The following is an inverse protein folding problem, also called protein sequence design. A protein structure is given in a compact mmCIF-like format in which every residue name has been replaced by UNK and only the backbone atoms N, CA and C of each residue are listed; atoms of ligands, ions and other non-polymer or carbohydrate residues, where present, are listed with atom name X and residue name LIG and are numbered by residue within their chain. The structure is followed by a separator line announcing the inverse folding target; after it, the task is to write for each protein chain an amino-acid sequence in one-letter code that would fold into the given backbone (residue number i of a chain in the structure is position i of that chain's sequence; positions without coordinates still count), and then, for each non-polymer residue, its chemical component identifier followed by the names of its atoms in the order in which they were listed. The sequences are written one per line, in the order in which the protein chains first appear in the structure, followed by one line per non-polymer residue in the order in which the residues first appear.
data_IF_184404773893
#
_entry.id   IF_184404773893
#
_cell.length_a   1.000
_cell.length_b   1.000
_cell.length_c   1.000
_cell.angle_alpha   90.00
_cell.angle_beta   90.00
_cell.angle_gamma   90.00
#
_symmetry.space_group_name_H-M   'P 1'
#
loop_
_entity.id
_entity.type
_entity.pdbx_description
1 polymer ?
#
# COMPACT_ATOMS: atom_id res chain seq x y z
N UNK A 1 -5.73 0.92 1.35
CA UNK A 1 -6.09 -0.06 0.12
C UNK A 1 -5.37 -1.48 0.65
N UNK A 2 -6.74 -2.17 0.19
CA UNK A 2 -6.11 -4.06 0.37
C UNK A 2 -5.39 -4.42 -0.63
N UNK A 3 -4.29 -5.04 -0.78
CA UNK A 3 -3.80 -6.14 -1.42
C UNK A 3 -4.26 -7.51 -1.90
N UNK A 4 -4.96 -7.75 -2.79
CA UNK A 4 -5.05 -8.88 -2.67
C UNK A 4 -4.95 -10.04 -4.06
N UNK A 5 -4.39 -11.10 -4.02
CA UNK A 5 -3.45 -11.26 -5.64
C UNK A 5 -4.91 -11.78 -6.18
N UNK A 6 -4.61 -11.26 -7.54
CA UNK A 6 -5.70 -11.74 -8.64
C UNK A 6 -6.24 -13.19 -8.44
N UNK A 7 -5.23 -14.19 -8.34
CA UNK A 7 -5.35 -15.32 -8.77
C UNK A 7 -6.07 -15.99 -7.58
N UNK A 8 -6.11 -15.59 -6.46
CA UNK A 8 -7.10 -16.39 -5.19
C UNK A 8 -8.21 -15.89 -5.45
N UNK A 9 -9.06 -14.90 -6.40
CA UNK A 9 -10.22 -15.05 -7.02
C UNK A 9 -10.39 -15.91 -7.85
N UNK A 10 -9.71 -16.27 -8.92
CA UNK A 10 -9.48 -17.40 -9.69
C UNK A 10 -9.53 -18.59 -9.19
N UNK A 11 -8.84 -19.13 -8.38
CA UNK A 11 -8.95 -20.36 -7.36
C UNK A 11 -10.26 -20.65 -6.42
N UNK A 12 -10.84 -19.53 -6.07
CA UNK A 12 -12.02 -19.29 -5.66
C UNK A 12 -13.14 -19.45 -6.60
N UNK A 13 -13.23 -19.29 -7.91
CA UNK A 13 -13.96 -19.45 -8.62
C UNK A 13 -14.21 -20.79 -9.10
N UNK A 14 -12.89 -21.23 -9.74
CA UNK A 14 -12.60 -22.65 -9.62
C UNK A 14 -13.02 -23.88 -8.26
N UNK A 15 -12.89 -23.65 -6.84
CA UNK A 15 -13.35 -23.78 -6.12
C UNK A 15 -14.59 -24.21 -5.71
N UNK A 16 -15.01 -22.95 -6.11
CA UNK A 16 -16.71 -22.68 -6.03
C UNK A 16 -17.43 -23.58 -6.85
N UNK A 17 -16.98 -23.53 -7.96
CA UNK A 17 -17.49 -24.30 -9.48
C UNK A 17 -17.76 -25.74 -8.94
N UNK A 18 -16.32 -26.84 -8.38
CA UNK A 18 -16.36 -27.34 -7.84
C UNK A 18 -17.39 -28.05 -6.90
N UNK A 19 -17.58 -27.33 -6.02
CA UNK A 19 -18.50 -27.72 -4.76
C UNK A 19 -19.91 -27.98 -5.21
N UNK A 20 -20.07 -27.00 -6.48
CA UNK A 20 -21.55 -27.08 -7.43
C UNK A 20 -21.49 -28.25 -7.91
N UNK A 21 -20.74 -28.24 -8.92
CA UNK A 21 -20.65 -29.49 -10.22
C UNK A 21 -20.30 -30.99 -9.84
N UNK A 22 -19.54 -31.10 -9.14
CA UNK A 22 -18.01 -31.96 -8.53
C UNK A 22 -18.83 -32.92 -7.09
N UNK A 23 -18.95 -34.36 -7.47
CA UNK A 23 -19.51 -35.05 -6.12
C UNK A 23 -18.67 -34.79 -5.38
N UNK A 24 -17.20 -35.61 -5.23
CA UNK A 24 -16.51 -36.13 -4.68
C UNK A 24 -15.63 -35.87 -3.53
N UNK A 25 -16.01 -35.48 -2.22
CA UNK A 25 -15.93 -35.59 -0.94
C UNK A 25 -15.63 -36.77 -0.43
N UNK A 26 -14.07 -37.33 -0.01
CA UNK A 26 -13.32 -38.62 0.20
C UNK A 26 -14.03 -38.95 1.82
N UNK A 27 -14.23 -37.94 2.14
CA UNK A 27 -15.39 -37.93 4.00
C UNK A 27 -15.93 -36.83 4.16
N UNK A 28 -16.62 -36.94 5.42
CA UNK A 28 -16.77 -35.55 6.20
C UNK A 28 -15.93 -34.47 6.10
N UNK A 29 -14.88 -35.22 6.57
CA UNK A 29 -13.71 -33.92 7.14
C UNK A 29 -13.37 -33.42 5.78
N UNK A 30 -12.93 -34.05 4.61
CA UNK A 30 -12.71 -33.35 3.56
C UNK A 30 -13.75 -32.29 3.15
N UNK A 31 -14.91 -32.64 2.89
CA UNK A 31 -16.02 -31.86 2.54
C UNK A 31 -15.94 -30.67 3.62
N UNK A 32 -15.74 -30.62 5.02
CA UNK A 32 -15.99 -29.13 5.89
C UNK A 32 -14.61 -28.56 5.58
N UNK A 33 -13.50 -29.19 5.15
CA UNK A 33 -12.07 -28.36 5.11
C UNK A 33 -12.49 -28.16 3.68
N UNK A 34 -12.79 -28.51 2.99
CA UNK A 34 -13.00 -27.90 1.39
C UNK A 34 -13.86 -26.38 1.25
N UNK A 35 -15.28 -26.43 2.11
CA UNK A 35 -16.13 -25.72 2.61
C UNK A 35 -15.59 -24.75 3.37
N UNK A 36 -14.85 -24.79 4.57
CA UNK A 36 -14.09 -23.53 5.22
C UNK A 36 -13.13 -22.92 4.57
N UNK A 37 -12.15 -23.64 4.15
CA UNK A 37 -11.29 -22.97 2.83
C UNK A 37 -12.10 -22.14 1.91
N UNK A 38 -13.23 -22.50 1.34
CA UNK A 38 -13.94 -21.37 0.40
C UNK A 38 -14.79 -19.76 1.63
N UNK A 39 -15.07 -20.08 2.55
CA UNK A 39 -15.83 -19.27 3.53
C UNK A 39 -14.45 -18.52 4.27
N UNK A 40 -13.51 -19.19 3.88
CA UNK A 40 -12.10 -18.27 4.29
C UNK A 40 -11.41 -17.88 3.87
N UNK A 41 -11.86 -17.78 2.44
CA UNK A 41 -11.55 -17.09 0.68
C UNK A 41 -12.53 -15.92 1.05
N UNK A 42 -13.98 -16.17 1.24
CA UNK A 42 -14.75 -14.81 1.34
C UNK A 42 -14.50 -13.84 2.47
N UNK A 43 -14.18 -14.35 3.82
CA UNK A 43 -13.92 -13.96 4.68
C UNK A 43 -12.63 -12.96 4.55
N UNK A 44 -11.73 -13.10 3.77
CA UNK A 44 -10.22 -12.34 3.28
C UNK A 44 -10.29 -11.15 1.88
N UNK A 45 -11.74 -11.39 1.03
CA UNK A 45 -11.13 -10.81 0.27
C UNK A 45 -12.41 -9.51 0.32
N UNK A 46 -12.69 -9.21 1.38
CA UNK A 46 -14.00 -8.04 1.74
C UNK A 46 -15.26 -8.18 1.17
N UNK A 47 -15.79 -9.53 1.67
CA UNK A 47 -17.18 -10.02 0.64
C UNK A 47 -18.11 -9.58 1.84
N UNK A 48 -17.98 -8.67 2.60
CA UNK A 48 -18.50 -8.69 3.87
C UNK A 48 -19.89 -8.44 4.17
N UNK A 49 -21.08 -8.85 2.85
CA UNK A 49 -22.36 -9.32 2.89
C UNK A 49 -22.52 -10.14 2.93
N UNK A 50 -21.89 -11.21 1.85
CA UNK A 50 -21.63 -12.42 1.15
C UNK A 50 -21.02 -13.20 2.95
N UNK A 51 -19.91 -12.42 3.70
CA UNK A 51 -19.88 -13.06 4.95
C UNK A 51 -20.83 -13.02 6.19
N UNK A 52 -21.19 -12.51 6.11
CA UNK A 52 -23.08 -12.21 6.73
C UNK A 52 -23.96 -13.08 6.21
N UNK A 53 -24.33 -13.09 5.20
CA UNK A 53 -25.58 -13.99 4.69
C UNK A 53 -24.54 -15.73 5.21
N UNK A 54 -23.23 -16.11 5.20
CA UNK A 54 -22.83 -17.61 5.38
C UNK A 54 -23.19 -17.79 6.92
N UNK A 55 -23.00 -16.68 7.46
CA UNK A 55 -23.23 -16.55 9.19
C UNK A 55 -24.25 -16.90 9.48
N UNK A 56 -25.56 -16.01 8.77
CA UNK A 56 -26.66 -16.52 9.14
C UNK A 56 -27.49 -17.45 8.13
N UNK A 57 -27.21 -18.99 7.34
CA UNK A 57 -27.62 -19.64 6.28
C UNK A 57 -26.55 -20.45 7.27
N UNK A 58 -25.30 -20.59 7.57
CA UNK A 58 -24.33 -22.07 7.39
C UNK A 58 -24.40 -22.94 8.64
N UNK A 59 -25.33 -22.20 9.98
CA UNK A 59 -25.83 -23.54 10.76
C UNK A 59 -27.22 -24.19 10.44
N UNK A 60 -28.01 -23.32 9.81
CA UNK A 60 -29.47 -23.79 8.90
C UNK A 60 -29.28 -24.97 8.26
N UNK A 61 -28.58 -24.62 7.09
CA UNK A 61 -28.57 -25.10 5.89
C UNK A 61 -27.33 -26.38 5.76
N UNK A 62 -26.48 -26.22 6.47
CA UNK A 62 -25.45 -27.10 6.98
C UNK A 62 -25.60 -28.44 7.93
N UNK A 63 -27.02 -28.71 8.53
CA UNK A 63 -26.72 -29.24 9.83
C UNK A 63 -26.58 -30.41 9.69
N UNK A 64 -27.25 -31.47 8.88
CA UNK A 64 -26.76 -32.61 9.09
C UNK A 64 -25.33 -33.11 8.62
N UNK A 65 -24.65 -32.32 7.63
CA UNK A 65 -23.44 -32.35 7.61
C UNK A 65 -22.50 -32.40 8.68
N UNK A 66 -23.02 -30.99 9.97
CA UNK A 66 -21.83 -31.04 11.00
C UNK A 66 -22.63 -31.76 12.14
N UNK A 67 -23.29 -32.53 11.78
CA UNK A 67 -23.42 -33.81 13.02
C UNK A 67 -22.72 -35.37 12.25
N UNK A 68 -22.63 -35.39 11.07
CA UNK A 68 -21.74 -36.59 10.94
C UNK A 68 -20.58 -36.68 11.05
N UNK A 69 -19.76 -37.55 11.62
CA UNK A 69 -18.89 -37.86 12.18
C UNK A 69 -17.76 -37.58 11.15
N UNK A 70 -16.43 -37.14 11.27
CA UNK A 70 -15.44 -36.62 10.15
C UNK A 70 -15.32 -38.04 9.71
N UNK A 71 -14.89 -38.84 10.33
CA UNK A 71 -14.68 -40.33 9.24
C UNK A 71 -15.54 -40.85 8.32
N UNK A 72 -16.45 -40.37 8.25
CA UNK A 72 -17.74 -41.21 7.42
C UNK A 72 -17.38 -40.51 6.22
N UNK A 73 -18.34 -41.38 5.23
CA UNK A 73 -18.77 -41.13 3.59
C UNK A 73 -19.78 -40.21 3.94
N UNK A 74 -19.50 -38.96 3.59
CA UNK A 74 -20.14 -37.57 3.32
C UNK A 74 -21.86 -38.54 2.05
N UNK A 75 -23.20 -38.36 3.14
CA UNK A 75 -24.44 -38.82 2.81
C UNK A 75 -24.81 -37.77 1.75
N UNK A 76 -25.86 -38.18 1.33
CA UNK A 76 -26.22 -37.52 -0.07
C UNK A 76 -26.95 -36.66 0.36
N UNK A 77 -27.72 -36.49 1.34
CA UNK A 77 -28.28 -35.36 2.27
C UNK A 77 -27.47 -34.02 2.38
N UNK A 78 -26.14 -34.61 3.23
CA UNK A 78 -25.38 -33.36 3.12
C UNK A 78 -24.70 -33.19 2.31
N UNK A 79 -24.61 -33.99 1.09
CA UNK A 79 -24.32 -33.56 -0.65
C UNK A 79 -25.08 -31.94 -0.28
N UNK A 80 -26.20 -32.56 -0.92
CA UNK A 80 -27.73 -31.83 -1.39
C UNK A 80 -27.52 -30.11 -0.40
N UNK A 81 -27.20 -30.51 0.98
CA UNK A 81 -27.45 -29.47 1.67
C UNK A 81 -26.06 -28.26 1.33
N UNK A 82 -24.78 -28.85 0.75
CA UNK A 82 -23.87 -28.29 0.72
C UNK A 82 -24.01 -27.23 -0.91
N UNK A 83 -24.66 -27.96 -1.73
CA UNK A 83 -25.10 -27.30 -3.18
C UNK A 83 -26.03 -26.11 -2.54
N UNK A 84 -27.00 -26.96 -1.87
CA UNK A 84 -28.05 -25.91 -1.86
C UNK A 84 -27.65 -24.37 -1.13
N UNK A 85 -26.59 -24.76 0.14
CA UNK A 85 -26.30 -23.51 0.59
C UNK A 85 -25.35 -22.74 -0.64
N UNK A 86 -24.96 -23.22 -1.22
CA UNK A 86 -23.41 -22.75 -1.82
C UNK A 86 -24.52 -22.04 -2.94
N UNK A 87 -26.04 -22.72 -3.68
CA UNK A 87 -26.28 -22.04 -4.72
C UNK A 87 -27.42 -20.48 -3.46
N UNK A 88 -27.51 -20.59 -2.35
CA UNK A 88 -27.85 -19.98 -1.71
C UNK A 88 -27.35 -18.78 -1.54
N UNK A 89 -25.70 -18.38 -1.43
CA UNK A 89 -24.77 -17.29 -1.26
C UNK A 89 -24.19 -17.31 -2.71
N UNK A 90 -24.48 -17.65 -3.79
CA UNK A 90 -23.83 -17.37 -5.49
C UNK A 90 -24.55 -15.75 -5.38
N UNK A 91 -25.89 -15.47 -5.38
CA UNK A 91 -26.08 -14.35 -5.37
C UNK A 91 -25.81 -13.37 -4.98
N UNK A 92 -25.05 -13.50 -3.70
CA UNK A 92 -24.83 -12.46 -2.80
C UNK A 92 -23.48 -12.26 -3.31
N UNK A 93 -22.70 -13.23 -3.27
CA UNK A 93 -21.16 -13.20 -4.00
C UNK A 93 -21.28 -12.62 -5.79
N UNK A 94 -21.86 -12.73 -6.46
CA UNK A 94 -21.85 -12.21 -7.88
C UNK A 94 -22.19 -10.81 -7.63
N UNK A 95 -23.22 -10.22 -6.81
CA UNK A 95 -23.29 -8.68 -6.98
C UNK A 95 -22.00 -8.04 -5.92
N UNK A 96 -21.46 -8.65 -5.02
CA UNK A 96 -20.27 -8.51 -4.51
C UNK A 96 -19.35 -8.28 -5.20
N UNK A 97 -19.20 -8.77 -6.02
CA UNK A 97 -17.88 -9.00 -6.77
C UNK A 97 -17.75 -8.07 -8.03
N UNK A 98 -19.04 -7.96 -8.79
CA UNK A 98 -19.44 -6.77 -9.56
C UNK A 98 -19.22 -5.27 -9.26
N UNK A 99 -18.97 -5.27 -7.79
CA UNK A 99 -18.63 -3.93 -7.06
C UNK A 99 -17.35 -3.77 -6.70
N UNK A 100 -16.22 -4.84 -7.14
CA UNK A 100 -14.97 -4.80 -6.98
C UNK A 100 -14.26 -4.94 -8.67
N UNK A 101 -12.96 -3.93 -8.24
CA UNK A 101 -12.23 -3.45 -9.10
C UNK A 101 -11.09 -3.72 -8.43
N UNK A 102 -10.07 -4.04 -10.08
CA UNK A 102 -9.17 -4.84 -9.79
C UNK A 102 -8.30 -3.56 -10.93
N UNK A 103 -6.55 -3.05 -10.59
CA UNK A 103 -5.96 -2.26 -11.10
C UNK A 103 -4.64 -2.95 -11.39
N UNK A 104 -4.39 -3.58 -12.45
CA UNK A 104 -3.33 -4.01 -13.47
C UNK A 104 -2.32 -3.38 -13.47
N UNK A 105 -1.07 -2.85 -12.79
CA UNK A 105 0.10 -1.67 -12.85
C UNK A 105 1.11 -2.26 -14.11
N UNK A 106 0.88 -1.06 -14.67
CA UNK A 106 2.02 -1.41 -15.87
C UNK A 106 3.49 -1.18 -14.72
N UNK A 107 4.34 -1.47 -16.12
CA UNK A 107 6.17 -1.59 -15.67
C UNK A 107 6.72 0.15 -15.28
N UNK A 108 7.18 0.26 -14.48
CA UNK A 108 7.84 1.53 -14.01
C UNK A 108 9.49 1.56 -14.63
N UNK A 109 10.53 2.69 -14.25
CA UNK A 109 11.36 2.68 -14.28
C UNK A 109 11.95 2.51 -12.62
N UNK A 110 11.17 2.80 -11.69
CA UNK A 110 11.49 2.03 -10.08
C UNK A 110 10.75 0.47 -10.07
N UNK A 111 11.30 0.04 -9.53
CA UNK A 111 10.71 -1.16 -9.12
C UNK A 111 9.41 -1.22 -8.54
N UNK A 112 8.31 -1.83 -8.79
CA UNK A 112 6.81 -1.90 -8.19
C UNK A 112 6.97 -2.40 -7.23
N UNK A 113 7.19 -3.00 -6.26
CA UNK A 113 7.48 -4.35 -5.51
C UNK A 113 8.02 -3.06 -4.15
N UNK A 114 9.26 -2.88 -4.42
CA UNK A 114 9.62 -1.54 -3.99
C UNK A 114 8.91 0.02 -3.71
N UNK A 115 8.22 0.54 -4.90
CA UNK A 115 6.96 1.67 -4.87
C UNK A 115 6.17 1.34 -3.96
N UNK A 116 5.58 -0.14 -3.76
CA UNK A 116 4.13 -0.48 -3.00
C UNK A 116 4.33 -0.81 -1.38
N UNK A 117 5.72 -1.65 -1.25
CA UNK A 117 5.57 -2.27 0.18
C UNK A 117 6.72 -2.24 0.46
N UNK A 118 8.27 -1.21 0.04
CA UNK A 118 9.09 -0.95 0.51
C UNK A 118 10.28 0.14 -0.01
N UNK A 119 9.34 0.88 -0.30
CA UNK A 119 9.71 2.59 -0.54
C UNK A 119 11.30 2.73 0.15
N UNK A 120 11.27 2.34 1.43
CA UNK A 120 12.94 2.75 1.98
C UNK A 120 14.15 1.63 1.14
N UNK A 121 13.82 0.70 0.39
CA UNK A 121 14.88 -0.32 -0.27
C UNK A 121 15.43 1.09 -1.41
N UNK A 122 14.51 1.94 -1.68
CA UNK A 122 14.99 3.01 -3.24
C UNK A 122 16.16 3.93 -1.91
N UNK A 123 16.37 3.75 -0.88
CA UNK A 123 17.60 4.85 -0.02
C UNK A 123 18.43 3.59 -0.01
N UNK A 124 19.98 4.73 0.55
CA UNK A 124 20.98 3.69 0.68
C UNK A 124 20.76 3.13 2.42
N UNK A 125 21.24 2.68 2.65
CA UNK A 125 20.94 1.41 4.19
C UNK A 125 21.19 2.15 5.08
N UNK A 126 20.05 2.01 6.15
CA UNK A 126 19.98 2.80 7.69
C UNK A 126 19.07 4.03 7.10
N UNK A 127 19.02 5.25 5.85
CA UNK A 127 18.94 6.22 4.93
C UNK A 127 17.22 6.42 5.84
N UNK A 128 16.35 5.69 5.10
CA UNK A 128 14.78 5.84 5.56
C UNK A 128 14.82 6.05 6.82
N UNK A 129 15.27 4.80 7.38
CA UNK A 129 14.25 4.56 9.06
C UNK A 129 15.02 5.56 9.59
N UNK A 130 16.67 6.27 9.47
CA UNK A 130 16.27 7.68 10.30
C UNK A 130 15.85 8.83 9.77
N UNK A 131 15.07 9.10 8.66
CA UNK A 131 14.24 10.65 8.22
C UNK A 131 12.89 10.06 9.91
N UNK A 132 11.90 12.01 9.73
CA UNK A 132 11.21 11.23 10.67
C UNK A 132 10.31 10.59 10.15
N UNK A 133 9.20 10.12 10.83
CA UNK A 133 7.83 9.49 10.46
C UNK A 133 6.95 10.35 9.41
N UNK A 134 6.46 11.49 9.43
CA UNK A 134 5.94 12.32 8.26
C UNK A 134 6.94 12.01 6.96
N UNK A 135 8.36 12.31 7.32
CA UNK A 135 8.74 12.33 5.55
C UNK A 135 8.88 10.26 5.37
N UNK A 136 9.06 9.63 6.39
CA UNK A 136 8.64 7.94 6.22
C UNK A 136 7.10 7.76 5.14
N UNK A 137 6.23 8.18 5.79
CA UNK A 137 4.72 8.38 5.27
C UNK A 137 4.97 8.69 4.37
N UNK A 138 5.17 9.86 4.14
CA UNK A 138 4.99 11.07 2.48
C UNK A 138 5.68 9.73 1.58
N UNK A 139 7.19 9.69 1.39
CA UNK A 139 7.35 8.38 0.62
C UNK A 139 7.22 7.32 0.70
N UNK A 140 6.11 6.60 1.24
CA UNK A 140 5.74 5.65 1.69
C UNK A 140 4.06 6.11 0.09
N UNK A 141 3.48 7.17 0.44
CA UNK A 141 2.33 7.53 -0.19
C UNK A 141 3.02 7.92 -1.74
N UNK A 142 3.87 8.55 -1.89
CA UNK A 142 4.77 8.89 -2.89
C UNK A 142 4.95 7.30 -4.02
N UNK A 143 5.65 6.70 -3.40
CA UNK A 143 5.78 5.24 -4.08
C UNK A 143 4.54 4.83 -4.40
N UNK A 144 3.23 4.35 -3.67
CA UNK A 144 2.28 4.07 -4.39
C UNK A 144 1.43 4.93 -5.45
N UNK A 145 1.85 6.28 -4.91
CA UNK A 145 1.30 7.19 -6.44
C UNK A 145 2.01 7.35 -7.70
N UNK A 146 3.66 6.50 -7.33
CA UNK A 146 3.96 6.48 -8.96
C UNK A 146 3.33 5.06 -9.66
N UNK A 147 3.39 4.17 -7.96
CA UNK A 147 2.81 2.90 -8.67
C UNK A 147 1.74 2.87 -9.45
N UNK A 148 0.08 3.63 -9.21
CA UNK A 148 -0.77 3.84 -9.47
C UNK A 148 -0.91 5.33 -10.47
N UNK A 149 0.04 5.44 -11.12
CA UNK A 149 0.09 6.42 -12.25
C UNK A 149 -0.08 7.31 -11.72
N UNK A 150 -0.31 8.36 -10.97
CA UNK A 150 -0.69 9.36 -10.45
C UNK A 150 0.92 10.34 -9.85
N UNK A 151 1.08 10.72 -11.27
CA UNK A 151 2.31 11.63 -10.97
C UNK A 151 2.32 13.21 -10.44
N UNK A 152 1.25 14.28 -10.23
CA UNK A 152 1.11 14.75 -10.06
C UNK A 152 1.29 14.91 -7.94
N UNK A 153 0.44 13.68 -7.55
CA UNK A 153 0.30 13.67 -6.21
C UNK A 153 1.36 12.76 -6.17
N UNK A 154 1.79 12.38 -6.88
CA UNK A 154 3.40 11.79 -6.36
C UNK A 154 4.71 13.31 -6.23
N UNK A 155 4.76 13.87 -6.99
CA UNK A 155 5.12 15.42 -6.95
C UNK A 155 4.81 15.52 -5.49
N UNK A 156 4.00 15.93 -4.83
CA UNK A 156 3.09 16.91 -3.58
C UNK A 156 3.69 15.90 -2.81
N UNK A 157 4.17 14.57 -2.65
CA UNK A 157 4.57 13.66 -1.28
C UNK A 157 6.11 13.56 -1.08
N UNK A 158 6.62 13.78 -2.66
CA UNK A 158 8.28 13.72 -2.66
C UNK A 158 8.26 15.24 -2.12
N UNK A 159 8.21 15.99 -2.54
CA UNK A 159 8.22 17.71 -2.00
C UNK A 159 8.78 17.74 -0.70
N UNK A 160 6.68 17.14 -0.17
CA UNK A 160 6.54 17.32 1.49
C UNK A 160 7.83 16.60 2.22
N UNK A 161 7.72 15.37 1.80
CA UNK A 161 8.79 14.32 2.65
C UNK A 161 10.07 15.36 2.52
N UNK A 162 10.55 16.01 1.25
CA UNK A 162 12.04 16.26 1.28
C UNK A 162 11.68 17.80 2.38
N UNK A 163 11.20 18.48 2.16
CA UNK A 163 10.90 19.61 3.15
C UNK A 163 10.98 19.25 4.63
N UNK A 164 10.30 18.35 4.88
CA UNK A 164 10.38 17.86 6.28
C UNK A 164 11.78 17.33 6.91
N UNK A 165 12.29 16.52 5.81
CA UNK A 165 13.37 16.50 6.15
C UNK A 165 14.61 17.08 6.36
N UNK A 166 14.44 18.35 5.61
CA UNK A 166 15.03 19.78 5.84
C UNK A 166 14.77 20.10 7.23
N UNK A 167 13.62 20.00 7.60
CA UNK A 167 13.15 20.92 8.47
C UNK A 167 13.56 19.91 9.62
N UNK A 168 13.75 18.71 9.68
CA UNK A 168 14.80 17.76 10.65
C UNK A 168 16.13 17.59 11.11
N UNK A 169 16.97 19.08 9.72
CA UNK A 169 18.36 18.78 9.68
C UNK A 169 18.46 20.52 9.85
N UNK A 170 17.80 20.90 9.46
CA UNK A 170 17.69 22.42 10.15
C UNK A 170 17.47 22.77 12.10
N UNK A 171 16.53 21.70 12.62
CA UNK A 171 16.20 21.74 13.82
C UNK A 171 17.15 20.95 15.15
N UNK A 172 18.13 20.25 14.45
CA UNK A 172 19.19 19.58 14.64
C UNK A 172 20.24 20.69 14.82
N UNK A 173 20.79 21.12 13.39
CA UNK A 173 21.76 22.05 13.40
C UNK A 173 21.54 23.45 14.08
N UNK A 174 20.40 24.17 14.09
CA UNK A 174 20.46 25.78 14.37
C UNK A 174 19.73 25.31 15.99
N UNK A 175 20.00 25.87 16.74
CA UNK A 175 19.51 26.04 18.21
C UNK A 175 17.99 26.62 18.07
N UNK A 176 17.19 26.09 18.96
CA UNK A 176 16.06 26.03 18.89
C UNK A 176 15.42 27.91 19.28
N UNK A 177 16.19 28.67 19.72
CA UNK A 177 16.18 29.95 20.36
C UNK A 177 16.31 30.49 18.62
N UNK A 178 16.91 30.17 17.91
CA UNK A 178 17.59 31.00 16.56
C UNK A 178 16.71 30.36 15.39
N UNK A 179 15.58 29.23 16.20
CA UNK A 179 14.49 28.84 14.76
C UNK A 179 13.48 30.21 14.38
N UNK A 180 13.47 29.99 12.75
CA UNK A 180 12.52 31.02 12.39
C UNK A 180 11.06 30.33 13.00
N UNK A 181 9.93 31.64 13.49
CA UNK A 181 8.80 31.58 13.83
C UNK A 181 7.76 30.16 12.62
N UNK A 182 8.20 31.02 11.32
CA UNK A 182 7.74 29.52 10.70
C UNK A 182 8.81 29.14 9.58
N UNK A 183 8.26 27.58 9.54
CA UNK A 183 9.91 26.78 9.06
C UNK A 183 9.40 26.54 7.99
N UNK A 184 9.55 27.51 6.91
CA UNK A 184 9.47 27.90 5.43
C UNK A 184 10.82 27.43 4.77
N UNK A 185 10.46 26.35 3.72
CA UNK A 185 11.86 25.89 2.59
C UNK A 185 12.48 26.90 2.36
N UNK A 186 12.23 28.36 2.26
CA UNK A 186 13.77 29.02 1.55
C UNK A 186 14.30 30.04 2.91
N UNK A 187 13.53 30.41 3.85
CA UNK A 187 14.25 30.99 4.81
C UNK A 187 15.13 30.24 5.55
N UNK A 188 15.33 29.23 6.20
CA UNK A 188 15.56 27.47 6.50
C UNK A 188 17.17 27.55 6.04
N UNK A 189 17.37 27.34 4.30
CA UNK A 189 18.19 27.90 3.50
C UNK A 189 19.34 28.51 3.64
N UNK A 190 17.95 29.64 3.89
CA UNK A 190 19.04 31.47 3.98
C UNK A 190 19.73 31.25 5.20
N UNK A 191 19.42 30.94 6.16
CA UNK A 191 20.19 31.34 7.77
C UNK A 191 20.94 30.06 7.88
N UNK A 192 20.68 28.93 7.13
CA UNK A 192 21.69 27.90 7.35
C UNK A 192 23.10 28.42 6.63
N UNK A 193 22.82 29.05 5.42
CA UNK A 193 24.11 29.48 4.46
C UNK A 193 24.59 30.99 5.68
N UNK A 194 23.98 31.77 6.08
CA UNK A 194 25.03 32.29 7.06
C UNK A 194 25.40 32.12 8.12
N UNK A 195 25.30 30.74 8.32
CA UNK A 195 26.08 30.16 9.82
C UNK A 195 27.11 29.88 9.49
N UNK A 196 28.28 30.44 10.17
CA UNK A 196 29.53 29.78 9.73
C UNK A 196 30.22 28.54 9.93
N UNK A 197 29.21 27.76 10.84
CA UNK A 197 29.29 26.42 11.23
C UNK A 197 28.98 25.52 10.78
N UNK A 198 28.08 25.67 9.43
CA UNK A 198 27.50 25.16 7.92
C UNK A 198 27.62 24.98 6.96
N UNK A 199 28.87 26.15 6.71
CA UNK A 199 29.80 25.67 5.62
C UNK A 199 29.99 25.14 4.81
N UNK A 200 30.13 24.33 5.47
CA UNK A 200 30.71 22.66 4.76
C UNK A 200 29.65 22.07 4.14
N UNK A 201 28.41 22.31 4.24
CA UNK A 201 26.87 21.78 3.90
C UNK A 201 26.42 22.36 2.53
N UNK A 202 27.17 23.21 1.78
CA UNK A 202 27.71 24.54 0.73
C UNK A 202 26.28 23.77 -0.09
N UNK A 203 26.77 22.28 -0.69
CA UNK A 203 26.87 21.93 -1.73
C UNK A 203 25.21 21.19 -1.44
N UNK A 204 25.46 20.84 -0.40
CA UNK A 204 23.57 20.27 0.11
C UNK A 204 22.76 21.15 0.06
N UNK A 205 22.88 22.08 1.12
CA UNK A 205 22.08 23.24 0.56
C UNK A 205 21.37 23.56 -0.67
N UNK A 206 22.93 23.65 -1.49
CA UNK A 206 22.34 24.31 -3.40
C UNK A 206 21.45 23.25 -3.98
N UNK A 207 21.34 22.31 -3.55
CA UNK A 207 20.89 20.57 -3.51
C UNK A 207 19.10 20.93 -3.41
N UNK A 208 19.13 21.52 -2.14
CA UNK A 208 17.90 21.85 -1.08
C UNK A 208 17.04 22.87 -2.65
N UNK A 209 17.96 24.02 -2.53
CA UNK A 209 17.50 25.50 -2.87
C UNK A 209 17.20 25.16 -4.57
N UNK A 210 17.95 23.96 -5.48
CA UNK A 210 17.81 23.84 -6.42
C UNK A 210 16.31 22.88 -6.96
N UNK A 211 16.01 22.41 -6.03
CA UNK A 211 14.54 21.47 -5.61
C UNK A 211 13.99 22.21 -5.41
N UNK A 212 14.07 23.49 -4.53
CA UNK A 212 12.46 24.29 -4.23
C UNK A 212 12.44 25.26 -5.02
N UNK A 213 13.61 25.90 -5.76
CA UNK A 213 13.09 26.65 -6.92
C UNK A 213 12.33 26.14 -8.55
N UNK A 214 13.07 24.84 -8.58
CA UNK A 214 12.82 24.06 -9.92
C UNK A 214 11.64 23.04 -9.66
N UNK A 215 11.11 22.59 -8.66
CA UNK A 215 10.39 21.79 -8.43
C UNK A 215 8.79 22.15 -7.41
N UNK A 216 9.62 22.91 -6.29
CA UNK A 216 8.47 23.08 -4.93
C UNK A 216 8.06 23.96 -5.46
N UNK A 217 7.93 25.28 -5.81
CA UNK A 217 7.32 26.27 -5.70
C UNK A 217 7.08 26.47 -7.02
N UNK A 218 7.20 25.72 -8.74
CA UNK A 218 6.14 25.34 -9.40
C UNK A 218 5.11 24.44 -9.19
N UNK A 219 5.12 23.36 -8.34
CA UNK A 219 3.68 22.27 -7.76
C UNK A 219 2.95 23.02 -7.00
N UNK A 220 3.26 24.38 -6.74
CA UNK A 220 2.14 24.57 -5.50
C UNK A 220 1.40 25.67 -6.47
N UNK A 221 1.43 25.53 -8.09
CA UNK A 221 0.38 26.13 -8.72
C UNK A 221 -0.58 25.35 -9.31
N UNK A 222 -1.69 25.86 -9.61
CA UNK A 222 -2.91 24.99 -9.86
C UNK A 222 -2.42 24.24 -11.12
N UNK A 223 -1.54 25.21 -12.25
CA UNK A 223 -1.37 24.60 -13.87
C UNK A 223 -0.20 23.63 -13.63
N UNK A 224 0.03 23.55 -12.67
CA UNK A 224 1.68 22.53 -13.16
C UNK A 224 1.26 20.93 -12.77
N UNK A 225 1.85 20.07 -13.89
CA UNK A 225 1.11 18.87 -14.34
C UNK A 225 2.85 17.72 -14.40
N UNK A 226 2.75 16.59 -13.61
CA UNK A 226 3.88 16.33 -13.58
C UNK A 226 3.68 15.02 -14.90
N UNK A 227 4.74 14.29 -15.49
CA UNK A 227 4.38 12.94 -16.59
C UNK A 227 4.79 11.89 -15.44
N UNK A 228 4.83 10.77 -16.01
CA UNK A 228 5.40 9.58 -14.72
C UNK A 228 6.86 9.71 -15.21
N UNK A 229 7.58 9.92 -16.34
CA UNK A 229 8.81 10.44 -16.09
C UNK A 229 9.58 11.33 -15.23
N UNK A 230 9.00 12.62 -15.55
CA UNK A 230 9.29 13.55 -14.25
C UNK A 230 9.00 13.21 -12.91
N UNK A 231 8.06 12.62 -12.92
CA UNK A 231 8.06 12.42 -11.79
C UNK A 231 8.93 11.46 -10.46
N UNK A 232 9.25 10.45 -11.69
CA UNK A 232 10.20 9.70 -11.36
C UNK A 232 11.67 10.01 -11.19
N UNK A 233 11.85 11.06 -12.12
CA UNK A 233 13.81 11.24 -12.23
C UNK A 233 13.20 12.57 -10.48
N UNK A 234 12.21 13.19 -10.59
CA UNK A 234 12.41 13.71 -9.11
C UNK A 234 12.58 13.14 -8.46
N UNK A 235 11.59 11.65 -8.19
CA UNK A 235 11.99 11.27 -7.05
C UNK A 235 13.24 10.31 -6.76
N UNK A 236 14.23 10.31 -7.64
CA UNK A 236 15.73 10.05 -7.66
C UNK A 236 16.44 11.13 -7.25
N UNK A 237 16.14 11.99 -7.77
CA UNK A 237 16.97 13.93 -7.37
C UNK A 237 16.50 13.99 -6.04
N UNK A 238 15.22 13.86 -5.41
CA UNK A 238 15.07 13.95 -3.82
C UNK A 238 16.08 12.84 -3.26
N UNK A 239 15.72 11.29 -3.62
CA UNK A 239 16.21 10.68 -2.75
C UNK A 239 17.66 11.00 -2.42
N UNK A 240 18.22 11.01 -3.43
CA UNK A 240 19.69 11.62 -3.32
C UNK A 240 19.63 12.57 -2.22
N UNK A 241 19.64 13.79 -2.75
CA UNK A 241 19.46 15.20 -1.69
C UNK A 241 19.26 14.45 -0.07
N UNK A 242 18.10 14.32 0.03
CA UNK A 242 17.62 13.34 1.39
C UNK A 242 18.42 12.56 2.07
N UNK A 243 19.83 12.00 1.26
CA UNK A 243 20.22 10.49 1.81
C UNK A 243 21.85 11.30 2.14
N UNK A 244 22.09 12.34 1.63
CA UNK A 244 23.23 13.00 2.36
C UNK A 244 22.98 14.52 3.17
N UNK A 245 21.63 14.73 3.39
CA UNK A 245 21.48 15.13 4.72
C UNK A 245 21.57 14.33 6.19
N UNK A 246 20.60 13.28 5.59
CA UNK A 246 20.61 11.94 6.95
C UNK A 246 22.16 11.34 7.19
N UNK A 247 22.37 11.38 5.98
CA UNK A 247 23.76 10.74 6.27
C UNK A 247 24.84 11.55 7.46
N UNK A 248 24.50 13.31 7.02
CA UNK A 248 25.23 14.57 7.73
C UNK A 248 24.65 14.65 8.99
N UNK A 249 23.45 14.16 9.54
CA UNK A 249 22.97 13.86 10.90
C UNK A 249 23.69 13.07 11.40
N UNK A 250 24.51 11.63 10.95
CA UNK A 250 25.23 11.00 12.03
C UNK A 250 26.66 11.76 12.50
N UNK A 251 27.16 12.52 12.26
CA UNK A 251 27.94 13.13 12.56
C UNK A 251 27.11 14.79 13.60
#
# INVERSE_FOLDING_TARGET
MEKIQLYTFYTFGWDYHMLISDRHYENVKSAKEFLDKNIGFINKSGLDVTAQVIKSEKSKSLKNLYLQKNDEAVSEVSVKEIIDFAIAIEKTVDAELRLKHSFVLTNKRLDLTKLLDNVGALFGDGVFNRMSYLSQKDFQEAGKCVAFEMPTAAAFHILRATEETLRQFYRKKIPKKNHNSVLLWKPMIEQMRTNPKLRSYKTLLDSYDNIRFNFRNPTSHPDMFYTLDTVQDLFLLCIEANSRVINALKD
#
